data_IF_844550375550
#
_entry.id   IF_844550375550
#
_cell.length_a   1.000
_cell.length_b   1.000
_cell.length_c   1.000
_cell.angle_alpha   90.00
_cell.angle_beta   90.00
_cell.angle_gamma   90.00
#
_symmetry.space_group_name_H-M   'P 1'
#
loop_
_entity.id
_entity.type
_entity.pdbx_description
1 polymer ?
#
# COMPACT_ATOMS: atom_id res chain seq x y z
N UNK A 1 -46.58 29.79 38.71
CA UNK A 1 -47.65 30.16 37.64
C UNK A 1 -47.72 31.07 37.23
N UNK A 2 -46.57 31.45 36.12
CA UNK A 2 -46.68 33.01 35.59
C UNK A 2 -46.54 32.84 34.24
N UNK A 3 -47.16 33.19 33.25
CA UNK A 3 -46.76 33.05 31.71
C UNK A 3 -46.56 34.45 30.89
N UNK A 4 -45.68 33.83 30.22
CA UNK A 4 -45.24 35.05 30.09
C UNK A 4 -44.88 34.96 28.62
N UNK A 5 -45.91 35.40 27.42
CA UNK A 5 -46.07 36.11 25.97
C UNK A 5 -44.78 36.88 24.85
N UNK A 6 -44.67 36.87 24.13
CA UNK A 6 -43.47 37.64 23.63
C UNK A 6 -43.77 38.84 22.88
N UNK A 7 -42.58 39.75 22.49
CA UNK A 7 -42.49 40.74 21.28
C UNK A 7 -42.23 40.14 20.41
N UNK A 8 -42.88 40.38 18.99
CA UNK A 8 -42.23 40.33 17.70
C UNK A 8 -41.54 42.07 17.52
N UNK A 9 -40.50 41.69 16.46
CA UNK A 9 -39.67 43.26 15.54
C UNK A 9 -39.20 42.85 14.07
N UNK A 10 -39.43 42.95 13.43
CA UNK A 10 -38.56 42.47 12.20
C UNK A 10 -37.45 43.63 11.96
N UNK A 11 -36.72 42.39 10.53
CA UNK A 11 -36.14 43.62 9.59
C UNK A 11 -35.64 42.64 8.27
N UNK A 12 -36.78 42.94 7.24
CA UNK A 12 -36.33 42.25 6.04
C UNK A 12 -35.36 43.14 5.51
N UNK A 13 -33.88 42.68 4.76
CA UNK A 13 -33.82 43.96 3.54
C UNK A 13 -33.83 43.24 2.01
N UNK A 14 -33.97 43.90 1.46
CA UNK A 14 -34.19 43.22 -0.25
C UNK A 14 -32.64 44.11 -1.05
N UNK A 15 -33.07 44.05 -2.37
CA UNK A 15 -32.33 44.99 -3.39
C UNK A 15 -31.46 43.96 -3.97
N UNK A 16 -30.94 43.68 -5.38
CA UNK A 16 -31.86 44.35 -6.20
C UNK A 16 -30.85 43.30 -7.78
N UNK A 17 -31.30 42.97 -8.80
CA UNK A 17 -30.97 42.57 -10.01
C UNK A 17 -30.47 43.24 -11.05
N UNK A 18 -29.47 42.58 -11.58
CA UNK A 18 -29.39 42.67 -13.32
C UNK A 18 -28.06 43.95 -13.60
N UNK A 19 -27.11 43.57 -14.19
CA UNK A 19 -26.71 43.78 -15.34
C UNK A 19 -25.26 43.32 -15.55
N UNK A 20 -24.89 43.08 -17.13
CA UNK A 20 -23.86 41.87 -17.50
C UNK A 20 -22.50 42.34 -18.27
N UNK A 21 -21.70 41.79 -17.98
CA UNK A 21 -20.55 41.89 -19.50
C UNK A 21 -20.05 41.17 -19.35
N UNK A 22 -19.90 40.27 -20.99
CA UNK A 22 -19.54 39.23 -21.83
C UNK A 22 -18.23 38.73 -21.52
N UNK A 23 -17.48 37.45 -21.57
CA UNK A 23 -16.57 37.16 -21.33
C UNK A 23 -15.20 37.22 -22.37
N UNK A 24 -13.81 37.77 -21.52
CA UNK A 24 -12.67 37.59 -22.23
C UNK A 24 -12.32 36.48 -22.35
N UNK A 25 -12.14 35.99 -23.67
CA UNK A 25 -11.86 34.86 -24.29
C UNK A 25 -10.46 34.10 -24.01
N UNK A 26 -10.45 32.99 -23.44
CA UNK A 26 -9.39 31.98 -22.92
C UNK A 26 -8.71 31.55 -24.36
N UNK A 27 -7.71 31.83 -24.55
CA UNK A 27 -7.11 30.78 -26.02
C UNK A 27 -7.37 29.69 -25.24
N UNK A 28 -7.94 28.51 -25.92
CA UNK A 28 -8.17 27.12 -25.91
C UNK A 28 -6.73 26.74 -26.40
N UNK A 29 -5.55 26.60 -26.04
CA UNK A 29 -4.49 25.88 -26.36
C UNK A 29 -4.96 24.32 -27.08
N UNK A 30 -4.37 24.15 -28.20
CA UNK A 30 -4.65 23.00 -28.72
C UNK A 30 -4.10 21.50 -27.64
N UNK A 31 -4.47 20.57 -27.05
CA UNK A 31 -4.29 19.26 -26.39
C UNK A 31 -3.39 18.72 -27.36
N UNK A 32 -2.22 18.35 -27.26
CA UNK A 32 -1.24 18.32 -27.63
C UNK A 32 -1.31 16.57 -27.34
N UNK A 33 -1.86 15.70 -28.10
CA UNK A 33 -2.46 14.56 -27.88
C UNK A 33 -0.93 14.21 -27.86
N UNK A 34 -0.27 13.84 -26.36
CA UNK A 34 0.68 12.95 -26.33
C UNK A 34 0.51 11.61 -26.91
N UNK A 35 1.24 11.22 -28.18
CA UNK A 35 1.24 9.85 -28.56
C UNK A 35 2.94 9.27 -26.85
N UNK A 36 1.99 8.37 -25.86
CA UNK A 36 2.39 8.11 -24.87
C UNK A 36 3.28 6.88 -25.74
N UNK A 37 4.33 6.80 -26.09
CA UNK A 37 4.96 5.06 -26.56
C UNK A 37 4.49 4.43 -25.01
N UNK A 38 4.27 3.71 -24.78
CA UNK A 38 3.40 2.98 -23.26
C UNK A 38 4.64 2.66 -22.70
N UNK A 39 4.98 3.59 -21.60
CA UNK A 39 5.40 2.91 -20.54
C UNK A 39 5.38 1.77 -20.15
N UNK A 40 5.61 0.57 -20.53
CA UNK A 40 4.65 -0.42 -19.55
C UNK A 40 4.92 -0.67 -17.87
N UNK A 41 3.85 -0.59 -17.73
CA UNK A 41 3.59 -0.19 -15.72
C UNK A 41 4.60 -0.90 -15.29
N UNK A 42 5.68 -1.22 -14.83
CA UNK A 42 6.43 -2.09 -14.23
C UNK A 42 5.83 -3.08 -13.04
N UNK A 43 4.37 -2.92 -12.97
CA UNK A 43 3.78 -3.47 -11.90
C UNK A 43 2.38 -3.98 -12.33
N UNK A 44 2.27 -5.04 -11.54
CA UNK A 44 1.27 -5.41 -12.20
C UNK A 44 -0.67 -5.13 -12.01
N UNK A 45 -1.25 -4.81 -12.86
CA UNK A 45 -2.94 -4.20 -13.02
C UNK A 45 -3.82 -4.81 -11.33
N UNK A 46 -4.24 -4.13 -11.03
CA UNK A 46 -4.98 -4.54 -9.58
C UNK A 46 -5.22 -5.81 -9.19
N UNK A 47 -5.93 -5.97 -10.58
CA UNK A 47 -6.82 -7.40 -10.50
C UNK A 47 -5.95 -8.66 -10.22
N UNK A 48 -4.40 -8.60 -11.00
CA UNK A 48 -3.44 -9.62 -11.40
C UNK A 48 -2.69 -9.69 -9.85
N UNK A 49 -3.09 -7.94 -9.08
CA UNK A 49 -2.04 -8.39 -7.97
C UNK A 49 -2.72 -8.83 -7.29
N UNK A 50 -3.64 -8.76 -6.97
CA UNK A 50 -4.94 -9.11 -5.75
C UNK A 50 -5.05 -10.95 -6.46
N UNK A 51 -5.33 -11.02 -7.10
CA UNK A 51 -4.97 -12.37 -7.48
C UNK A 51 -3.67 -13.41 -6.95
N UNK A 52 -2.78 -12.19 -7.51
CA UNK A 52 -1.30 -12.80 -7.24
C UNK A 52 -1.28 -12.77 -5.43
N UNK A 53 -1.70 -12.10 -4.44
CA UNK A 53 -1.46 -11.74 -3.16
C UNK A 53 -2.20 -12.92 -2.54
N UNK A 54 -3.06 -13.20 -3.22
CA UNK A 54 -4.18 -14.33 -2.78
C UNK A 54 -3.34 -15.79 -3.05
N UNK A 55 -2.84 -15.92 -3.87
CA UNK A 55 -2.22 -17.07 -4.26
C UNK A 55 -0.36 -17.72 -3.08
N UNK A 56 -0.02 -16.20 -3.10
CA UNK A 56 1.29 -15.84 -2.44
C UNK A 56 0.74 -16.19 -0.09
N UNK A 57 -0.67 -15.52 -0.44
CA UNK A 57 -0.51 -15.68 1.19
C UNK A 57 -1.30 -16.76 1.54
N UNK A 58 -2.11 -17.92 0.32
CA UNK A 58 -2.26 -19.23 0.73
C UNK A 58 -1.21 -19.92 0.28
N UNK A 59 -0.24 -19.72 0.27
CA UNK A 59 1.30 -20.85 0.11
C UNK A 59 1.79 -20.42 1.50
N UNK A 60 1.87 -19.82 2.63
CA UNK A 60 1.84 -19.65 3.65
C UNK A 60 1.49 -20.63 4.51
N UNK A 61 0.12 -21.47 4.26
CA UNK A 61 -0.29 -22.34 4.81
C UNK A 61 -1.04 -23.51 4.27
N UNK A 62 -0.39 -23.61 2.97
CA UNK A 62 -1.43 -24.84 2.06
C UNK A 62 -0.07 -25.32 0.81
N UNK A 63 0.10 -26.29 0.61
CA UNK A 63 1.10 -26.93 -0.01
C UNK A 63 0.63 -27.28 -1.68
N UNK A 64 -0.40 -26.89 -1.56
CA UNK A 64 -0.82 -26.63 -2.93
C UNK A 64 -1.20 -25.60 -3.45
N UNK A 65 -1.32 -24.70 -2.88
CA UNK A 65 -0.78 -23.16 -3.22
C UNK A 65 0.63 -22.58 -3.16
N UNK A 66 1.39 -23.50 -2.42
CA UNK A 66 3.16 -23.60 -2.91
C UNK A 66 3.36 -23.91 -3.96
N UNK A 67 3.44 -25.10 -4.35
CA UNK A 67 3.29 -25.47 -6.15
C UNK A 67 2.77 -24.90 -6.95
N UNK A 68 1.46 -23.98 -6.74
CA UNK A 68 0.88 -22.97 -7.60
C UNK A 68 1.70 -21.97 -8.06
N UNK A 69 2.38 -21.46 -6.41
CA UNK A 69 2.87 -20.23 -7.13
C UNK A 69 4.51 -20.56 -7.28
N UNK A 70 5.40 -21.54 -7.11
CA UNK A 70 6.55 -22.32 -7.49
C UNK A 70 6.51 -22.35 -9.00
N UNK A 71 5.14 -23.12 -9.85
CA UNK A 71 4.48 -23.07 -11.22
C UNK A 71 5.06 -21.36 -11.92
N UNK A 72 4.42 -20.56 -11.19
CA UNK A 72 4.37 -19.63 -11.47
C UNK A 72 5.94 -18.59 -11.75
N UNK A 73 6.95 -19.72 -11.46
CA UNK A 73 8.02 -19.02 -11.46
C UNK A 73 8.83 -18.85 -13.16
N UNK A 74 7.76 -20.03 -13.83
CA UNK A 74 8.51 -20.16 -15.33
C UNK A 74 7.60 -19.51 -16.48
N UNK A 75 7.66 -19.26 -17.18
CA UNK A 75 7.14 -18.52 -18.66
C UNK A 75 5.86 -19.54 -18.86
N UNK A 76 6.28 -20.44 -18.90
CA UNK A 76 4.99 -21.42 -19.21
C UNK A 76 4.08 -21.23 -17.86
N UNK A 77 4.11 -21.82 -16.76
CA UNK A 77 3.09 -21.49 -15.34
C UNK A 77 2.66 -20.05 -15.40
N UNK A 78 3.56 -19.01 -15.55
CA UNK A 78 2.52 -17.54 -16.16
C UNK A 78 1.94 -17.67 -16.91
N UNK A 79 1.93 -18.25 -18.30
CA UNK A 79 1.75 -18.33 -19.55
C UNK A 79 -0.13 -18.95 -19.28
N UNK A 80 -0.28 -20.17 -18.44
CA UNK A 80 -1.06 -20.82 -18.04
C UNK A 80 -2.45 -19.79 -17.11
N UNK A 81 -1.20 -19.00 -16.36
CA UNK A 81 -2.29 -18.68 -15.53
C UNK A 81 -2.73 -17.19 -15.63
N UNK A 82 -2.36 -16.42 -16.35
CA UNK A 82 -2.63 -15.13 -17.62
C UNK A 82 -3.67 -16.05 -18.67
N UNK A 83 -4.44 -14.88 -18.68
CA UNK A 83 -5.27 -14.62 -20.20
C UNK A 83 -4.45 -14.28 -21.23
N UNK A 84 -4.81 -14.82 -22.50
CA UNK A 84 -3.65 -14.39 -23.81
C UNK A 84 -3.58 -12.81 -23.94
N UNK A 85 -4.78 -12.39 -23.30
CA UNK A 85 -4.73 -10.64 -23.10
C UNK A 85 -4.11 -9.81 -22.22
N UNK A 86 -3.57 -10.59 -21.10
CA UNK A 86 -2.32 -10.28 -20.06
C UNK A 86 -0.91 -10.75 -20.33
N UNK A 87 -0.69 -11.59 -21.50
CA UNK A 87 0.79 -12.19 -21.61
C UNK A 87 1.75 -10.86 -21.20
N UNK A 88 1.41 -9.78 -21.75
CA UNK A 88 2.19 -8.43 -21.77
C UNK A 88 2.97 -8.60 -19.80
N UNK A 89 1.95 -9.47 -19.26
CA UNK A 89 2.35 -9.19 -17.34
C UNK A 89 3.13 -10.70 -17.34
N UNK A 90 3.64 -11.35 -17.97
CA UNK A 90 3.99 -12.77 -17.26
C UNK A 90 5.99 -12.25 -17.27
N UNK A 91 6.69 -11.20 -17.36
CA UNK A 91 8.00 -10.60 -16.68
C UNK A 91 7.44 -10.10 -15.19
N UNK A 92 6.52 -9.40 -15.03
CA UNK A 92 6.37 -8.89 -13.69
C UNK A 92 5.42 -9.92 -12.58
N UNK A 93 4.82 -10.74 -13.73
CA UNK A 93 4.07 -12.30 -12.47
C UNK A 93 5.53 -13.01 -12.35
N UNK A 94 5.81 -13.54 -13.01
CA UNK A 94 6.97 -14.19 -12.67
C UNK A 94 7.79 -13.89 -11.69
N UNK A 95 8.24 -12.57 -11.64
CA UNK A 95 9.45 -12.25 -10.97
C UNK A 95 9.18 -12.18 -9.54
N UNK A 96 7.81 -11.36 -9.22
CA UNK A 96 6.81 -11.32 -8.10
C UNK A 96 6.89 -12.82 -7.52
N UNK A 97 6.28 -13.70 -8.37
CA UNK A 97 6.71 -15.39 -7.60
C UNK A 97 7.57 -15.89 -7.56
N UNK A 98 8.68 -15.48 -8.21
CA UNK A 98 10.03 -15.81 -8.17
C UNK A 98 10.78 -15.24 -6.33
N UNK A 99 10.30 -14.16 -6.12
CA UNK A 99 10.92 -13.41 -4.75
C UNK A 99 9.60 -14.04 -3.30
N UNK A 100 8.86 -14.33 -4.05
CA UNK A 100 7.71 -15.10 -2.84
C UNK A 100 8.03 -16.39 -2.56
N UNK A 101 8.29 -17.28 -3.47
CA UNK A 101 8.58 -18.49 -3.90
C UNK A 101 9.79 -18.93 -2.66
N UNK A 102 11.03 -18.00 -3.24
CA UNK A 102 12.18 -17.44 -2.49
C UNK A 102 12.26 -17.47 -0.70
N UNK A 103 11.34 -16.34 -0.74
CA UNK A 103 10.79 -15.76 0.73
C UNK A 103 10.30 -16.54 1.35
N UNK A 104 9.67 -17.58 1.08
CA UNK A 104 9.21 -18.78 1.74
C UNK A 104 9.94 -19.91 1.76
N UNK A 105 10.71 -20.26 0.41
CA UNK A 105 11.54 -21.68 0.81
C UNK A 105 12.02 -21.50 1.90
N UNK A 106 11.53 -23.37 2.41
CA UNK A 106 12.38 -23.74 3.62
C UNK A 106 11.08 -23.41 5.38
N UNK A 107 10.63 -22.32 5.31
CA UNK A 107 9.49 -21.68 5.94
C UNK A 107 8.50 -23.11 6.26
N UNK A 108 8.03 -23.19 7.16
CA UNK A 108 7.06 -24.14 7.52
C UNK A 108 5.46 -23.84 7.27
N UNK A 109 4.54 -25.09 7.00
CA UNK A 109 3.34 -24.23 6.61
C UNK A 109 3.41 -23.98 7.91
N UNK A 110 2.09 -23.13 8.15
CA UNK A 110 1.49 -23.08 9.76
C UNK A 110 0.07 -22.55 9.45
N UNK A 111 -0.84 -22.50 10.37
CA UNK A 111 -2.00 -22.43 10.91
C UNK A 111 -2.89 -21.20 9.65
N UNK A 112 -3.90 -21.71 8.79
CA UNK A 112 -4.70 -20.31 8.08
C UNK A 112 -4.75 -18.90 9.05
N UNK A 113 -5.28 -19.83 10.38
CA UNK A 113 -5.40 -18.59 10.97
C UNK A 113 -4.41 -18.11 12.23
N UNK A 114 -3.62 -17.55 11.74
CA UNK A 114 -2.11 -17.02 11.88
C UNK A 114 -2.14 -16.16 13.25
N UNK A 115 -2.00 -15.85 14.45
CA UNK A 115 -1.74 -15.30 15.25
C UNK A 115 -0.71 -14.22 14.45
N UNK A 116 -1.41 -12.95 15.77
CA UNK A 116 -0.07 -11.85 14.94
C UNK A 116 1.24 -11.48 15.01
N UNK A 117 1.46 -13.03 15.75
CA UNK A 117 3.09 -13.01 16.25
C UNK A 117 3.78 -14.06 14.92
N UNK A 118 2.69 -14.85 14.54
CA UNK A 118 3.22 -15.53 13.02
C UNK A 118 2.95 -14.44 11.92
N UNK A 119 1.59 -13.70 11.87
CA UNK A 119 1.70 -12.74 10.78
C UNK A 119 2.97 -11.61 11.09
N UNK A 120 3.37 -11.24 12.08
CA UNK A 120 4.48 -10.01 12.23
C UNK A 120 5.75 -10.77 11.36
N UNK A 121 5.86 -12.50 11.58
CA UNK A 121 7.17 -13.23 11.20
C UNK A 121 6.75 -13.01 9.45
N UNK A 122 6.08 -13.62 9.20
CA UNK A 122 5.69 -13.47 7.88
C UNK A 122 5.56 -12.00 7.04
N UNK A 123 5.03 -11.08 7.40
CA UNK A 123 4.84 -9.98 7.11
C UNK A 123 6.78 -9.79 6.99
N UNK A 124 7.49 -9.90 7.58
CA UNK A 124 9.04 -9.84 7.76
C UNK A 124 9.27 -10.16 6.36
N UNK A 125 9.56 -11.73 6.23
CA UNK A 125 10.46 -12.44 5.11
C UNK A 125 9.50 -11.69 4.26
N UNK A 126 8.62 -11.44 3.81
CA UNK A 126 7.81 -10.97 2.68
C UNK A 126 7.98 -9.32 1.98
N UNK A 127 8.18 -8.65 3.19
CA UNK A 127 8.84 -7.13 3.11
C UNK A 127 9.97 -6.99 2.89
N UNK A 128 10.99 -7.63 3.59
CA UNK A 128 12.45 -7.99 2.68
C UNK A 128 12.62 -9.38 1.49
N UNK A 129 11.88 -9.12 0.85
CA UNK A 129 11.75 -9.96 -0.35
C UNK A 129 11.36 -8.53 -1.60
N UNK A 130 10.58 -7.77 -0.79
CA UNK A 130 10.22 -6.30 -1.53
C UNK A 130 8.58 -7.21 -2.08
N UNK A 131 8.27 -7.48 -1.18
CA UNK A 131 6.24 -8.26 -1.34
C UNK A 131 5.72 -7.16 -0.48
N UNK A 132 5.75 -5.82 -0.58
CA UNK A 132 4.87 -5.01 0.21
C UNK A 132 3.56 -4.48 0.02
N UNK A 133 2.98 -5.09 -0.97
CA UNK A 133 1.38 -5.26 -1.20
C UNK A 133 0.86 -6.71 -0.47
N UNK A 134 1.73 -7.42 -0.44
CA UNK A 134 1.00 -8.79 0.53
C UNK A 134 1.57 -8.63 2.27
N UNK A 135 2.61 -7.37 2.37
CA UNK A 135 2.71 -7.07 3.41
C UNK A 135 1.42 -6.48 4.07
N UNK A 136 1.05 -5.44 3.53
CA UNK A 136 -0.45 -4.99 3.57
C UNK A 136 -1.53 -5.85 3.90
N UNK A 137 -1.43 -7.17 2.87
CA UNK A 137 -2.68 -7.52 2.99
C UNK A 137 -3.01 -8.61 3.79
N UNK A 138 -1.40 -8.61 4.85
CA UNK A 138 -1.13 -10.11 5.94
C UNK A 138 -1.90 -9.33 6.82
N UNK A 139 -1.31 -7.94 7.12
CA UNK A 139 -1.37 -6.98 8.49
C UNK A 139 -2.82 -6.79 9.02
N UNK A 140 -3.38 -6.07 7.39
CA UNK A 140 -4.89 -5.79 7.47
C UNK A 140 -6.15 -6.20 8.22
N UNK A 141 -6.05 -7.36 8.38
CA UNK A 141 -6.78 -7.89 8.85
C UNK A 141 -7.17 -8.08 10.62
N UNK A 142 -5.23 -8.32 10.93
CA UNK A 142 -5.15 -8.09 12.80
C UNK A 142 -5.49 -6.06 12.95
N UNK A 143 -4.76 -5.31 12.01
CA UNK A 143 -4.89 -3.83 12.16
C UNK A 143 -6.68 -3.63 12.45
N UNK A 144 -7.52 -4.54 11.74
CA UNK A 144 -8.70 -4.03 11.67
C UNK A 144 -9.52 -3.95 13.18
N UNK A 145 -9.13 -5.56 13.66
CA UNK A 145 -9.65 -5.74 15.21
C UNK A 145 -8.90 -5.41 16.07
N UNK A 146 -7.60 -4.67 15.78
CA UNK A 146 -6.56 -4.29 17.07
C UNK A 146 -7.69 -2.87 17.34
N UNK A 147 -6.68 -2.64 18.46
CA UNK A 147 -7.31 -0.81 19.41
C UNK A 147 -5.55 -0.79 20.01
N UNK A 148 -5.65 0.60 20.10
CA UNK A 148 -4.79 1.23 21.40
C UNK A 148 -3.38 1.18 20.10
N UNK A 149 -2.38 0.68 21.01
CA UNK A 149 -0.97 1.21 20.76
C UNK A 149 -0.81 0.08 19.68
N UNK A 150 -1.28 -1.22 19.76
CA UNK A 150 -1.14 -1.96 18.81
C UNK A 150 -1.40 -1.66 17.39
N UNK A 151 -2.72 -1.11 17.40
CA UNK A 151 -3.18 -0.44 16.11
C UNK A 151 -2.81 0.60 15.77
N UNK A 152 -2.05 1.30 16.41
CA UNK A 152 -0.92 2.20 15.41
C UNK A 152 0.14 1.55 15.29
N UNK A 153 0.54 1.08 15.90
CA UNK A 153 2.35 0.16 15.45
C UNK A 153 1.57 -0.52 14.20
N UNK A 154 0.17 -1.68 14.10
CA UNK A 154 0.27 -2.27 12.98
C UNK A 154 -0.05 -0.61 11.26
N UNK A 155 -0.87 0.29 11.79
CA UNK A 155 -0.96 1.10 10.54
C UNK A 155 0.01 1.53 10.14
N UNK A 156 1.36 1.79 11.55
CA UNK A 156 2.48 2.29 10.92
C UNK A 156 3.28 1.44 10.11
N UNK A 157 3.40 -0.15 10.16
CA UNK A 157 4.11 -1.16 9.36
C UNK A 157 3.13 -1.00 8.33
N UNK A 158 2.00 -1.12 7.89
CA UNK A 158 0.98 -0.83 6.80
C UNK A 158 1.30 0.20 6.03
N UNK A 159 1.36 1.44 6.68
CA UNK A 159 1.49 2.70 5.96
C UNK A 159 3.17 2.35 5.30
N UNK A 160 4.50 1.80 5.76
CA UNK A 160 5.85 1.88 5.47
C UNK A 160 5.71 0.81 4.40
N UNK A 161 4.79 -0.41 4.39
CA UNK A 161 4.69 -1.37 3.29
C UNK A 161 3.70 -0.58 2.21
N UNK A 162 2.74 0.05 2.22
CA UNK A 162 2.36 0.87 0.94
C UNK A 162 2.76 2.09 0.48
N UNK A 163 4.17 2.58 1.47
CA UNK A 163 5.25 3.52 1.22
C UNK A 163 5.76 3.13 -0.21
N UNK A 164 6.38 1.74 -0.02
CA UNK A 164 7.57 0.89 -0.61
C UNK A 164 6.64 0.60 -2.19
N UNK A 165 5.53 0.38 -2.07
CA UNK A 165 4.71 -0.13 -3.02
C UNK A 165 3.96 1.20 -4.35
N UNK A 166 4.18 2.08 -2.92
CA UNK A 166 3.83 3.44 -4.35
C UNK A 166 4.93 3.82 -4.80
N UNK A 167 6.58 4.13 -4.05
CA UNK A 167 7.66 4.16 -4.78
C UNK A 167 7.89 2.95 -5.98
N UNK A 168 7.67 1.25 -6.34
CA UNK A 168 7.38 0.66 -6.80
C UNK A 168 6.42 1.24 -8.22
N UNK A 169 5.39 1.65 -7.91
CA UNK A 169 4.59 2.63 -8.92
C UNK A 169 5.06 3.80 -9.72
N UNK A 170 6.09 4.20 -9.11
CA UNK A 170 6.72 5.99 -9.43
C UNK A 170 6.04 6.77 -9.07
N UNK A 171 4.83 6.37 -7.99
CA UNK A 171 4.31 7.42 -6.79
C UNK A 171 5.31 7.91 -6.00
N UNK A 172 6.39 8.90 -6.00
CA UNK A 172 7.11 9.52 -5.25
C UNK A 172 6.32 10.49 -4.31
N UNK A 173 5.09 11.11 -4.51
CA UNK A 173 4.69 11.80 -3.66
C UNK A 173 3.79 11.24 -2.80
N UNK A 174 3.06 10.05 -3.21
CA UNK A 174 2.51 9.58 -1.97
C UNK A 174 3.19 8.22 -0.89
N UNK A 175 4.30 7.71 -1.93
CA UNK A 175 5.65 7.46 -0.60
C UNK A 175 5.75 8.06 0.09
N UNK A 176 6.33 9.20 -0.02
CA UNK A 176 6.88 10.34 0.65
C UNK A 176 6.15 10.56 2.32
N UNK A 177 4.35 10.82 1.70
CA UNK A 177 3.76 11.48 2.38
C UNK A 177 3.45 9.74 3.78
N UNK A 178 3.45 8.66 3.20
CA UNK A 178 3.37 7.47 3.93
C UNK A 178 4.43 6.95 4.75
N UNK A 179 6.01 7.63 4.11
CA UNK A 179 6.90 7.61 4.97
C UNK A 179 6.99 8.28 6.56
N UNK A 180 6.61 8.89 6.40
CA UNK A 180 6.45 10.44 6.99
C UNK A 180 5.27 10.08 8.34
N UNK A 181 3.99 9.08 7.84
CA UNK A 181 3.20 9.16 8.64
C UNK A 181 3.39 8.27 9.29
N UNK A 182 4.07 6.45 8.52
CA UNK A 182 4.34 5.67 9.55
C UNK A 182 5.53 5.96 10.28
N UNK A 183 6.73 6.73 9.90
CA UNK A 183 7.42 7.06 11.64
C UNK A 183 6.98 7.84 11.91
N UNK A 184 6.04 8.68 12.35
CA UNK A 184 5.64 9.38 13.59
C UNK A 184 4.65 8.26 13.82
N UNK A 185 4.02 7.56 13.29
CA UNK A 185 3.45 6.36 13.97
C UNK A 185 4.34 5.44 14.99
N UNK A 186 5.04 4.65 14.48
CA UNK A 186 6.32 3.84 15.01
C UNK A 186 7.62 4.06 15.88
N UNK A 187 7.56 5.58 16.09
CA UNK A 187 8.72 6.66 16.56
C UNK A 187 8.27 5.78 18.63
N UNK A 188 9.48 5.29 19.43
CA UNK A 188 9.62 4.83 20.39
C UNK A 188 8.78 3.64 20.61
N UNK A 189 8.09 2.52 19.73
CA UNK A 189 6.98 1.66 20.24
C UNK A 189 7.62 0.45 20.01
N UNK A 190 6.78 -0.25 20.71
CA UNK A 190 7.39 -1.78 21.01
C UNK A 190 6.15 -2.53 19.90
N UNK A 191 6.10 -3.67 19.67
CA UNK A 191 4.96 -4.13 19.18
C UNK A 191 5.27 -6.02 19.39
N UNK A 192 5.00 -7.08 20.29
CA UNK A 192 5.06 -8.40 20.42
C UNK A 192 6.66 -8.19 20.29
N UNK A 193 7.18 -7.68 21.54
CA UNK A 193 9.20 -8.04 21.50
C UNK A 193 10.10 -7.20 20.24
N UNK A 194 9.35 -7.02 19.33
CA UNK A 194 10.03 -5.90 18.13
C UNK A 194 9.92 -4.65 18.10
N UNK A 195 11.03 -3.82 18.33
CA UNK A 195 11.76 -2.50 18.53
C UNK A 195 11.42 -1.52 17.48
N UNK A 196 10.24 -0.86 16.96
CA UNK A 196 9.78 0.24 15.93
C UNK A 196 10.92 1.28 15.92
N UNK A 197 11.59 1.73 16.37
CA UNK A 197 12.52 2.64 16.66
C UNK A 197 13.21 3.40 15.25
N UNK A 198 14.26 2.02 15.37
CA UNK A 198 15.43 2.00 13.98
C UNK A 198 14.70 2.13 12.66
N UNK A 199 13.36 0.96 12.90
CA UNK A 199 12.59 1.33 11.48
C UNK A 199 12.00 2.88 11.17
N UNK A 200 11.23 3.12 12.21
CA UNK A 200 10.57 4.37 12.51
C UNK A 200 11.93 5.82 11.62
N UNK A 201 13.25 5.50 12.40
CA UNK A 201 13.86 6.47 12.54
C UNK A 201 14.45 6.52 10.49
N UNK A 202 14.56 5.03 10.08
CA UNK A 202 14.66 4.42 8.78
C UNK A 202 13.64 5.29 7.30
N UNK A 203 12.29 4.75 7.98
CA UNK A 203 11.40 5.68 7.59
C UNK A 203 11.08 7.24 7.52
N UNK A 204 11.96 7.91 8.20
CA UNK A 204 11.85 9.09 8.24
C UNK A 204 12.96 9.47 6.60
N UNK A 205 14.35 8.90 7.46
CA UNK A 205 15.22 9.49 6.23
C UNK A 205 14.86 8.69 5.02
N UNK A 206 14.52 7.67 4.55
CA UNK A 206 13.71 7.18 3.50
C UNK A 206 12.62 8.33 2.79
N UNK A 207 11.67 8.94 3.52
CA UNK A 207 10.99 10.34 3.09
C UNK A 207 12.02 11.54 2.60
N UNK A 208 13.02 11.61 3.21
CA UNK A 208 14.03 12.39 2.80
C UNK A 208 14.53 12.26 1.78
N UNK A 209 15.14 11.23 1.43
CA UNK A 209 16.03 10.64 0.21
C UNK A 209 14.85 10.63 -0.57
N UNK A 210 13.87 10.17 -0.69
CA UNK A 210 12.87 10.49 -1.71
C UNK A 210 12.03 11.62 -2.27
N UNK A 211 12.30 12.89 -1.35
CA UNK A 211 12.16 13.97 -1.76
C UNK A 211 13.08 14.38 -2.65
N UNK A 212 14.57 13.90 -2.21
CA UNK A 212 15.59 14.50 -3.11
C UNK A 212 15.97 13.82 -4.35
N UNK A 213 14.80 12.66 -4.44
CA UNK A 213 15.23 12.09 -5.96
C UNK A 213 16.10 10.97 -5.85
N UNK A 214 16.19 10.36 -4.49
CA UNK A 214 17.45 9.49 -4.41
C UNK A 214 16.58 8.32 -4.02
N UNK A 215 17.48 7.14 -4.84
CA UNK A 215 16.87 5.96 -5.08
C UNK A 215 16.70 5.37 -3.46
N UNK A 216 15.61 4.59 -2.76
CA UNK A 216 15.79 4.05 -1.43
C UNK A 216 15.51 2.69 -1.72
N UNK A 217 16.26 1.93 -0.63
CA UNK A 217 16.28 0.40 -0.46
C UNK A 217 15.54 0.47 0.91
N UNK A 218 14.71 -0.14 0.93
CA UNK A 218 14.11 -0.52 2.60
C UNK A 218 14.91 -1.03 3.77
N UNK A 219 14.96 -0.54 5.12
CA UNK A 219 15.61 -1.32 6.01
C UNK A 219 14.96 -2.52 6.48
N UNK A 220 15.71 -3.24 6.88
CA UNK A 220 14.90 -4.68 7.35
C UNK A 220 13.32 -4.30 8.10
N UNK A 221 12.84 -5.53 7.69
CA UNK A 221 12.10 -4.88 8.34
C UNK A 221 12.08 -5.47 10.27
N UNK A 222 11.46 -4.73 10.83
CA UNK A 222 11.71 -5.32 12.78
C UNK A 222 11.50 -6.48 12.73
N UNK A 223 12.96 -7.50 13.60
CA UNK A 223 12.81 -8.40 13.95
C UNK A 223 12.01 -8.72 15.38
N UNK A 224 12.39 -9.56 16.06
CA UNK A 224 12.21 -9.88 17.40
C UNK A 224 13.68 -9.48 17.82
N UNK A 225 13.69 -9.18 19.35
CA UNK A 225 14.77 -9.22 20.07
C UNK A 225 14.91 -10.47 20.75
#
# INVERSE_FOLDING_TARGET
MDDAPPPRGASQRGAAACAGAQPAGRRRHPRARSRAGGVIPTTLPLALRNRLAETILAALHDADARRALAALTTDEGAATWLDGADARWTAPLTERARRASAALAGRPLHSPNADLVQALDDAAALFDAGLHFEVHEILEPHWVVSEGDTREALQGLIQAAVAFQHLANGNLAGARSLLVEASARLRGRRLLGRDLDAFARAAAAAAVAVAGGITVVPSPFPSRE
#
